data_IF_135783152504
#
_entry.id   IF_135783152504
#
_cell.length_a   1.000
_cell.length_b   1.000
_cell.length_c   1.000
_cell.angle_alpha   90.00
_cell.angle_beta   90.00
_cell.angle_gamma   90.00
#
_symmetry.space_group_name_H-M   'P 1'
#
loop_
_entity.id
_entity.type
_entity.pdbx_description
1 polymer ?
#
# COMPACT_ATOMS: atom_id res chain seq x y z
N UNK A 1 59.40 23.62 -32.22
CA UNK A 1 59.77 23.38 -30.79
C UNK A 1 58.45 24.43 -30.26
N UNK A 2 57.76 23.43 -28.93
CA UNK A 2 56.61 23.92 -28.43
C UNK A 2 55.61 22.17 -29.22
N UNK A 3 55.31 21.77 -28.41
CA UNK A 3 55.08 21.71 -26.99
C UNK A 3 53.48 21.13 -26.82
N UNK A 4 53.50 19.94 -26.03
CA UNK A 4 52.09 18.96 -25.75
C UNK A 4 51.64 19.29 -24.44
N UNK A 5 50.35 19.37 -24.02
CA UNK A 5 49.59 19.36 -22.81
C UNK A 5 48.59 19.56 -22.56
N UNK A 6 47.38 18.62 -22.62
CA UNK A 6 46.33 18.60 -22.70
C UNK A 6 45.71 17.22 -22.78
N UNK A 7 45.89 16.71 -21.13
CA UNK A 7 45.39 15.54 -20.98
C UNK A 7 45.53 15.08 -19.82
N UNK A 8 44.85 15.79 -18.51
CA UNK A 8 45.03 15.35 -17.47
C UNK A 8 43.92 15.60 -16.48
N UNK A 9 42.83 16.70 -16.74
CA UNK A 9 41.99 17.20 -15.53
C UNK A 9 40.47 16.40 -15.47
N UNK A 10 40.22 15.25 -16.28
CA UNK A 10 38.87 14.36 -16.82
C UNK A 10 38.96 13.18 -15.62
N UNK A 11 40.32 12.92 -15.46
CA UNK A 11 40.00 11.61 -14.86
C UNK A 11 40.29 11.30 -13.27
N UNK A 12 40.95 12.34 -12.46
CA UNK A 12 40.72 12.92 -11.01
C UNK A 12 39.59 13.12 -10.93
N UNK A 13 38.29 13.76 -11.27
CA UNK A 13 37.07 14.19 -11.14
C UNK A 13 36.54 12.94 -11.06
N UNK A 14 36.51 11.65 -12.00
CA UNK A 14 36.14 10.52 -11.95
C UNK A 14 36.18 9.40 -10.79
N UNK A 15 37.68 9.49 -10.82
CA UNK A 15 37.74 8.64 -9.45
C UNK A 15 37.89 9.65 -7.88
N UNK A 16 37.22 11.00 -7.73
CA UNK A 16 36.92 11.28 -6.14
C UNK A 16 34.75 11.08 -6.41
N UNK A 17 34.58 11.09 -7.73
CA UNK A 17 33.17 10.96 -7.47
C UNK A 17 32.38 9.35 -7.32
N UNK A 18 33.40 8.06 -7.68
CA UNK A 18 33.46 7.16 -7.63
C UNK A 18 34.04 6.58 -6.12
N UNK A 19 34.83 7.44 -5.74
CA UNK A 19 35.18 7.22 -4.24
C UNK A 19 34.13 7.38 -2.93
N UNK A 20 33.37 8.78 -3.58
CA UNK A 20 32.46 9.48 -2.78
C UNK A 20 31.22 8.27 -3.06
N UNK A 21 30.88 7.20 -4.33
CA UNK A 21 29.64 6.65 -4.12
C UNK A 21 30.32 5.11 -2.94
N UNK A 22 31.40 4.93 -3.26
CA UNK A 22 31.61 3.61 -2.38
C UNK A 22 31.15 4.02 -0.67
N UNK A 23 31.53 5.38 0.03
CA UNK A 23 31.09 6.00 1.94
C UNK A 23 29.51 5.64 1.60
N UNK A 24 28.44 6.23 0.92
CA UNK A 24 27.40 6.36 0.95
C UNK A 24 26.58 4.58 0.65
N UNK A 25 27.10 3.67 0.62
CA UNK A 25 26.77 2.20 0.29
C UNK A 25 26.31 1.80 1.84
N UNK A 26 26.43 2.20 2.54
CA UNK A 26 26.47 1.62 3.95
C UNK A 26 25.48 2.47 4.77
N UNK A 27 24.41 2.68 4.18
CA UNK A 27 23.54 2.73 4.67
C UNK A 27 22.69 2.05 5.21
N UNK A 28 22.91 1.70 6.69
CA UNK A 28 22.05 0.92 7.68
C UNK A 28 21.29 -0.17 7.49
N UNK A 29 21.44 -1.25 6.66
CA UNK A 29 20.55 -2.29 6.07
C UNK A 29 19.80 -3.05 7.50
N UNK A 30 18.72 -1.80 8.20
CA UNK A 30 17.63 -2.59 8.82
C UNK A 30 17.27 -3.74 8.05
N UNK A 31 17.29 -4.94 8.91
CA UNK A 31 16.96 -5.96 8.69
C UNK A 31 15.07 -6.19 7.90
N UNK A 32 14.64 -6.47 6.56
CA UNK A 32 13.58 -6.01 6.58
C UNK A 32 12.94 -6.83 6.97
N UNK A 33 11.79 -6.67 8.19
CA UNK A 33 11.02 -7.92 8.85
C UNK A 33 10.15 -8.80 8.06
N UNK A 34 9.86 -10.00 8.49
CA UNK A 34 9.16 -10.79 8.13
C UNK A 34 7.75 -10.34 8.08
N UNK A 35 7.28 -11.41 6.83
CA UNK A 35 5.63 -10.77 6.52
C UNK A 35 5.24 -11.82 7.52
N UNK A 36 4.22 -11.21 8.19
CA UNK A 36 3.27 -12.03 9.30
C UNK A 36 2.10 -12.34 8.85
N UNK A 37 1.39 -11.53 7.77
CA UNK A 37 0.17 -11.53 7.37
C UNK A 37 0.04 -11.59 6.03
N UNK A 38 -0.74 -10.81 5.33
CA UNK A 38 -0.30 -10.42 3.48
C UNK A 38 -0.26 -9.26 3.21
N UNK A 39 0.54 -9.11 2.02
CA UNK A 39 0.84 -7.46 1.60
C UNK A 39 -0.38 -7.05 1.04
N UNK A 40 -0.74 -6.05 1.76
CA UNK A 40 -1.65 -5.20 0.67
C UNK A 40 -0.99 -3.63 0.49
N UNK A 41 -1.18 -3.76 -0.96
CA UNK A 41 -0.39 -2.32 -1.61
C UNK A 41 -1.00 -1.23 -2.51
N UNK A 42 -0.49 -0.56 -3.02
CA UNK A 42 -1.20 0.46 -3.90
C UNK A 42 -1.53 1.65 -2.64
N UNK A 43 -1.95 3.03 -2.99
CA UNK A 43 -2.43 4.24 -2.02
C UNK A 43 -3.56 3.83 -2.10
N UNK A 44 -4.94 3.99 -2.48
CA UNK A 44 -5.88 3.66 -1.62
C UNK A 44 -6.40 2.68 -1.32
N UNK A 45 -5.92 1.05 -1.30
CA UNK A 45 -6.05 0.23 -0.13
C UNK A 45 -5.06 -0.13 0.95
N UNK A 46 -3.99 0.82 1.14
CA UNK A 46 -3.26 1.01 1.86
C UNK A 46 -4.17 2.10 2.88
N UNK A 47 -4.54 3.24 2.27
CA UNK A 47 -4.97 4.49 3.20
C UNK A 47 -6.35 3.95 3.18
N UNK A 48 -6.94 3.02 2.70
CA UNK A 48 -8.56 2.77 3.45
C UNK A 48 -8.28 0.96 4.41
N UNK A 49 -7.42 0.72 4.71
CA UNK A 49 -7.08 -0.16 5.69
C UNK A 49 -6.74 0.74 7.10
N UNK A 50 -5.66 1.63 6.53
CA UNK A 50 -5.58 2.44 7.93
C UNK A 50 -6.56 3.20 8.72
N UNK A 51 -7.33 3.92 7.41
CA UNK A 51 -8.92 4.48 8.17
C UNK A 51 -9.70 3.91 8.74
N UNK A 52 -10.12 2.23 8.34
CA UNK A 52 -11.14 1.28 9.02
C UNK A 52 -10.45 0.74 9.72
N UNK A 53 -8.93 0.43 10.05
CA UNK A 53 -8.94 -0.27 10.94
C UNK A 53 -9.66 -2.24 10.97
N UNK A 54 -10.13 -2.34 10.21
CA UNK A 54 -10.72 -3.66 10.11
C UNK A 54 -9.54 -4.90 9.81
N UNK A 55 -8.16 -4.07 9.51
CA UNK A 55 -7.05 -5.34 9.38
C UNK A 55 -6.40 -4.69 10.28
N UNK A 56 -5.22 -5.57 10.72
CA UNK A 56 -4.19 -5.45 11.92
C UNK A 56 -3.10 -5.08 10.46
N UNK A 57 -2.23 -3.91 11.14
CA UNK A 57 -1.09 -3.67 10.51
C UNK A 57 0.46 -3.81 11.27
N UNK A 58 1.09 -4.76 10.32
CA UNK A 58 2.16 -5.27 11.44
C UNK A 58 3.26 -4.48 10.54
N UNK A 59 3.42 -3.90 9.68
CA UNK A 59 4.61 -3.48 9.42
C UNK A 59 4.39 -2.17 8.38
N UNK A 60 4.88 -1.33 7.91
CA UNK A 60 5.00 -0.52 6.80
C UNK A 60 5.65 0.31 6.18
N UNK A 61 5.65 0.04 4.71
CA UNK A 61 7.05 0.35 3.87
C UNK A 61 6.47 1.16 2.87
N UNK A 62 7.54 1.98 2.93
CA UNK A 62 7.81 3.22 2.13
C UNK A 62 8.77 3.22 0.75
N UNK A 63 8.69 3.41 -0.56
CA UNK A 63 9.83 3.90 -1.26
C UNK A 63 10.48 5.08 -0.74
N UNK A 64 11.75 4.27 -0.77
CA UNK A 64 13.40 5.34 -0.33
C UNK A 64 13.34 5.98 -0.70
N UNK A 65 13.67 7.23 -0.97
CA UNK A 65 13.70 8.77 -1.70
C UNK A 65 14.93 8.82 -2.68
N UNK A 66 15.97 8.03 -1.98
CA UNK A 66 17.49 8.00 -2.68
C UNK A 66 17.08 8.17 -4.12
N UNK A 67 17.95 9.17 -4.68
CA UNK A 67 18.15 9.57 -5.89
C UNK A 67 17.12 9.81 -6.99
N UNK A 68 15.77 10.01 -6.70
CA UNK A 68 14.39 10.17 -7.12
C UNK A 68 13.60 11.39 -6.55
N UNK A 69 12.84 12.93 -7.51
CA UNK A 69 12.84 13.65 -6.99
C UNK A 69 10.90 14.10 -7.62
N UNK A 70 10.08 12.93 -7.46
CA UNK A 70 9.09 12.29 -7.13
C UNK A 70 8.78 10.91 -6.29
N UNK A 71 8.47 10.91 -5.11
CA UNK A 71 7.63 9.96 -4.53
C UNK A 71 6.75 9.77 -5.08
N UNK A 72 6.72 8.87 -5.78
CA UNK A 72 5.49 7.85 -6.48
C UNK A 72 3.73 8.08 -5.75
N UNK A 73 4.44 8.00 -4.14
CA UNK A 73 3.43 8.64 -3.46
C UNK A 73 2.97 9.74 -3.44
N UNK A 74 1.79 10.63 -3.21
CA UNK A 74 1.09 11.44 -3.15
C UNK A 74 1.40 12.49 -2.00
N UNK A 75 2.01 13.67 -2.21
CA UNK A 75 2.24 14.08 -0.36
C UNK A 75 1.40 14.23 0.44
N UNK A 76 -0.07 13.94 -0.04
CA UNK A 76 -1.31 14.27 0.71
C UNK A 76 -1.74 12.63 1.96
N UNK A 77 -1.24 11.64 0.90
CA UNK A 77 -1.06 10.36 1.52
C UNK A 77 0.10 9.60 2.33
N UNK A 78 1.10 10.65 1.90
CA UNK A 78 2.51 10.59 2.66
C UNK A 78 2.26 10.86 4.23
N UNK A 79 1.58 11.93 4.08
CA UNK A 79 1.31 12.76 5.57
C UNK A 79 0.39 11.40 6.55
N UNK A 80 -0.66 11.44 5.42
CA UNK A 80 -1.78 10.60 6.09
C UNK A 80 -0.85 9.29 6.89
N UNK A 81 0.18 8.33 6.15
CA UNK A 81 0.43 7.59 6.66
C UNK A 81 1.15 7.69 7.92
N UNK A 82 2.13 8.66 7.64
CA UNK A 82 3.20 9.02 8.91
C UNK A 82 2.44 10.16 10.08
N UNK A 83 1.18 9.96 10.06
CA UNK A 83 0.43 10.75 10.74
C UNK A 83 -0.65 9.37 11.36
N UNK A 84 -0.99 8.04 10.82
CA UNK A 84 -1.21 6.83 11.52
C UNK A 84 0.16 6.19 12.16
N UNK A 85 1.23 5.90 11.90
CA UNK A 85 2.63 5.25 11.90
C UNK A 85 2.61 6.19 13.45
N UNK A 86 2.96 7.50 13.77
CA UNK A 86 3.22 8.23 14.80
C UNK A 86 2.33 8.06 16.18
N UNK A 87 0.74 8.05 15.47
CA UNK A 87 -0.31 7.59 17.14
C UNK A 87 -0.08 6.00 16.98
N UNK A 88 0.49 5.12 16.05
CA UNK A 88 0.36 3.87 16.54
C UNK A 88 1.82 3.53 16.79
N UNK A 89 3.00 4.34 17.51
CA UNK A 89 4.41 4.44 17.78
C UNK A 89 4.81 3.34 16.77
N UNK A 90 4.72 3.26 15.11
CA UNK A 90 5.06 1.89 14.29
C UNK A 90 6.29 2.22 13.89
N UNK A 91 7.19 1.98 13.45
CA UNK A 91 8.01 2.19 12.45
C UNK A 91 7.53 1.92 11.14
N UNK A 92 7.95 3.22 10.52
CA UNK A 92 8.08 3.21 8.94
C UNK A 92 9.12 2.56 8.22
N UNK A 93 9.20 1.99 7.73
CA UNK A 93 10.38 0.64 6.91
C UNK A 93 10.60 1.39 5.18
N UNK A 94 11.47 2.59 5.41
CA UNK A 94 12.31 2.85 3.71
C UNK A 94 12.94 1.63 3.21
N UNK A 95 12.11 1.56 1.67
CA UNK A 95 13.13 0.26 1.13
C UNK A 95 13.32 0.55 -0.49
N UNK A 96 13.59 -0.21 -1.04
CA UNK A 96 14.52 0.14 -2.38
C UNK A 96 12.53 -0.56 -3.25
N UNK A 97 12.99 0.13 -4.65
CA UNK A 97 11.78 -0.01 -5.28
C UNK A 97 11.69 -1.44 -5.74
N UNK A 98 12.69 -2.23 -6.01
CA UNK A 98 12.58 -3.86 -6.36
C UNK A 98 12.45 -4.32 -4.85
N UNK A 99 12.58 -3.99 -3.77
CA UNK A 99 11.70 -4.67 -2.66
C UNK A 99 10.53 -4.73 -2.73
N UNK A 100 10.34 -3.64 -2.86
CA UNK A 100 8.68 -3.14 -2.59
C UNK A 100 7.60 -3.95 -4.18
N UNK A 101 8.84 -4.46 -5.55
CA UNK A 101 7.79 -4.79 -6.30
C UNK A 101 8.00 -6.45 -5.77
N UNK A 102 8.63 -6.89 -5.26
CA UNK A 102 9.13 -8.44 -4.85
C UNK A 102 7.93 -8.76 -3.61
N UNK A 103 7.67 -7.58 -2.97
CA UNK A 103 6.56 -7.85 -2.15
C UNK A 103 4.82 -7.66 -2.88
N UNK A 104 4.68 -7.38 -3.82
CA UNK A 104 3.49 -6.89 -4.39
C UNK A 104 3.73 -8.03 -5.73
N UNK A 105 4.59 -8.95 -6.08
CA UNK A 105 4.47 -9.88 -7.02
C UNK A 105 4.52 -9.19 -8.46
N UNK A 106 5.37 -7.69 -8.36
CA UNK A 106 5.57 -6.76 -9.76
C UNK A 106 4.14 -6.53 -9.75
N UNK A 107 3.00 -5.90 -8.93
CA UNK A 107 1.82 -5.32 -9.65
C UNK A 107 2.14 -3.91 -8.97
N UNK A 108 1.09 -3.16 -9.45
CA UNK A 108 1.21 -1.70 -9.20
C UNK A 108 1.48 -1.25 -7.58
N UNK A 109 2.12 -0.96 -7.05
CA UNK A 109 2.66 -0.72 -5.73
C UNK A 109 2.48 0.70 -5.35
N UNK A 110 2.12 1.52 -5.96
CA UNK A 110 2.51 2.77 -5.78
C UNK A 110 3.36 3.34 -4.69
N UNK A 111 4.54 2.95 -4.56
CA UNK A 111 5.34 3.61 -3.36
C UNK A 111 5.15 3.14 -1.87
N UNK A 112 4.02 1.74 -1.80
CA UNK A 112 3.70 2.15 -0.44
C UNK A 112 3.15 0.78 -0.53
N UNK A 113 3.56 -0.29 0.75
CA UNK A 113 2.78 -1.75 0.67
C UNK A 113 2.97 -1.78 2.64
N UNK A 114 1.76 -2.28 3.02
CA UNK A 114 1.88 -2.78 4.18
C UNK A 114 1.68 -4.49 4.53
N UNK A 115 2.20 -5.08 5.50
CA UNK A 115 1.76 -5.96 6.24
C UNK A 115 0.91 -5.93 7.14
N UNK A 116 -0.13 -7.12 6.68
CA UNK A 116 -1.56 -6.93 6.95
C UNK A 116 -2.23 -8.23 7.64
N UNK A 117 -2.80 -8.04 8.83
CA UNK A 117 -4.04 -9.60 9.28
C UNK A 117 -4.87 -9.58 7.72
N UNK A 118 -5.58 -11.10 7.69
CA UNK A 118 -6.74 -11.29 5.99
C UNK A 118 -7.59 -10.33 7.00
N UNK A 119 -8.50 -10.04 5.68
CA UNK A 119 -9.84 -9.09 5.99
C UNK A 119 -10.49 -9.82 6.50
N UNK A 120 -11.37 -10.02 7.87
CA UNK A 120 -12.16 -10.50 8.60
C UNK A 120 -13.43 -10.61 7.55
N UNK A 121 -14.34 -11.39 7.07
CA UNK A 121 -15.66 -11.50 6.24
C UNK A 121 -16.53 -12.34 7.24
N UNK A 122 -17.40 -11.31 7.55
CA UNK A 122 -18.55 -11.94 8.36
C UNK A 122 -19.38 -13.04 8.17
N UNK A 123 -19.43 -14.18 8.53
CA UNK A 123 -20.46 -14.67 7.40
C UNK A 123 -22.10 -14.27 8.52
N UNK A 124 -22.94 -15.05 7.34
CA UNK A 124 -24.42 -13.85 7.37
C UNK A 124 -24.84 -14.82 7.92
N UNK A 125 -26.05 -14.70 9.05
CA UNK A 125 -26.82 -16.07 9.69
C UNK A 125 -27.82 -15.40 9.38
N UNK A 126 -29.00 -15.93 9.78
CA UNK A 126 -30.57 -15.72 9.36
C UNK A 126 -31.07 -14.92 10.07
N UNK A 127 -30.39 -14.36 11.43
CA UNK A 127 -30.82 -13.72 12.41
C UNK A 127 -30.12 -12.02 11.71
N UNK A 128 -29.52 -11.96 10.89
CA UNK A 128 -28.79 -10.77 10.11
C UNK A 128 -29.75 -9.81 9.45
N UNK A 129 -30.65 -11.20 8.43
CA UNK A 129 -31.92 -10.44 7.56
C UNK A 129 -32.76 -9.94 8.69
N UNK A 130 -32.84 -9.90 9.38
CA UNK A 130 -33.75 -9.00 10.86
C UNK A 130 -33.45 -6.96 10.72
N UNK A 131 -34.38 -6.65 9.54
CA UNK A 131 -33.96 -5.05 9.40
C UNK A 131 -34.92 -5.12 10.94
N UNK A 132 -33.45 -4.67 11.73
CA UNK A 132 -34.08 -3.42 12.69
C UNK A 132 -33.97 -2.41 11.40
N UNK A 133 -35.32 -1.83 11.85
CA UNK A 133 -35.62 -0.33 11.31
C UNK A 133 -34.35 -0.11 12.15
N UNK A 134 -33.48 0.93 11.73
CA UNK A 134 -32.99 1.89 12.25
C UNK A 134 -34.22 2.78 12.74
N UNK A 135 -34.62 3.16 13.83
CA UNK A 135 -36.52 3.54 14.15
C UNK A 135 -35.86 5.08 14.25
N UNK A 136 -34.85 5.34 13.68
CA UNK A 136 -34.23 7.02 13.30
C UNK A 136 -33.54 7.17 12.04
N UNK A 137 -34.08 6.01 11.15
CA UNK A 137 -33.31 6.26 9.46
C UNK A 137 -35.18 6.17 8.66
N UNK A 138 -35.85 6.97 8.11
CA UNK A 138 -36.62 6.57 7.16
C UNK A 138 -36.04 5.96 5.88
N UNK A 139 -34.82 5.43 5.59
CA UNK A 139 -34.55 4.81 4.56
C UNK A 139 -34.31 3.38 4.95
N UNK A 140 -35.29 2.77 3.77
CA UNK A 140 -34.71 1.27 3.50
C UNK A 140 -33.88 0.54 3.51
N UNK A 141 -33.09 -0.16 4.15
CA UNK A 141 -31.53 -0.83 4.14
C UNK A 141 -31.45 -1.33 2.93
N UNK A 142 -30.16 -0.84 1.60
CA UNK A 142 -30.43 -1.36 0.63
C UNK A 142 -28.94 -2.59 0.58
N UNK A 143 -29.80 -4.07 -0.03
CA UNK A 143 -28.73 -5.19 0.27
C UNK A 143 -28.34 -5.84 -1.39
N UNK A 144 -27.30 -5.97 -1.28
CA UNK A 144 -26.77 -6.34 -2.56
C UNK A 144 -26.27 -8.15 -2.31
N UNK A 145 -26.78 -9.15 -2.78
CA UNK A 145 -26.75 -10.02 -3.16
C UNK A 145 -25.91 -11.07 -4.47
N UNK A 146 -24.60 -10.97 -4.31
CA UNK A 146 -23.94 -11.59 -5.32
C UNK A 146 -23.34 -12.71 -5.40
N UNK A 147 -24.13 -13.97 -6.93
CA UNK A 147 -23.93 -15.24 -6.89
C UNK A 147 -23.50 -15.44 -8.38
N UNK A 148 -22.20 -16.18 -7.84
CA UNK A 148 -21.39 -16.41 -9.63
C UNK A 148 -20.35 -15.36 -9.79
N UNK A 149 -19.90 -14.20 -9.42
CA UNK A 149 -19.47 -13.60 -9.64
C UNK A 149 -17.89 -13.83 -9.20
N UNK A 150 -17.25 -14.36 -10.03
CA UNK A 150 -15.88 -15.17 -10.08
C UNK A 150 -14.52 -14.24 -10.31
N UNK A 151 -14.72 -13.27 -11.39
CA UNK A 151 -13.67 -12.38 -11.65
C UNK A 151 -13.25 -11.16 -10.37
N UNK A 152 -12.40 -11.26 -9.93
CA UNK A 152 -12.05 -10.02 -9.02
C UNK A 152 -12.01 -8.58 -9.20
N UNK A 153 -12.16 -8.21 -10.72
CA UNK A 153 -12.04 -7.29 -11.46
C UNK A 153 -13.22 -6.82 -11.22
N UNK A 154 -14.32 -7.71 -11.40
CA UNK A 154 -16.08 -7.09 -11.62
C UNK A 154 -16.54 -6.97 -10.48
N UNK A 155 -15.98 -8.00 -9.51
CA UNK A 155 -16.50 -8.21 -8.13
C UNK A 155 -16.28 -6.66 -7.34
N UNK A 156 -15.04 -5.84 -7.49
CA UNK A 156 -13.98 -4.57 -7.17
C UNK A 156 -14.59 -3.56 -8.08
N UNK A 157 -15.41 -3.74 -9.13
CA UNK A 157 -16.31 -2.71 -10.18
C UNK A 157 -17.81 -2.28 -9.39
N UNK A 158 -18.36 -3.78 -8.99
CA UNK A 158 -19.22 -4.05 -7.95
C UNK A 158 -19.45 -3.22 -6.64
N UNK A 159 -18.28 -3.40 -6.02
CA UNK A 159 -18.32 -3.09 -4.90
C UNK A 159 -18.55 -1.51 -4.53
N UNK A 160 -17.60 -1.03 -5.51
CA UNK A 160 -17.20 0.48 -5.87
C UNK A 160 -18.50 1.26 -6.15
N UNK A 161 -18.82 0.70 -7.10
CA UNK A 161 -20.48 1.56 -7.28
C UNK A 161 -21.27 1.10 -6.36
N UNK A 162 -21.42 -0.06 -5.49
CA UNK A 162 -22.37 -0.24 -4.54
C UNK A 162 -22.02 0.56 -3.29
N UNK A 163 -20.74 0.61 -3.13
CA UNK A 163 -20.90 1.92 -2.06
C UNK A 163 -21.21 3.15 -2.56
N UNK A 164 -20.87 3.98 -3.84
CA UNK A 164 -20.88 5.18 -4.68
C UNK A 164 -22.78 5.46 -4.56
N UNK A 165 -23.31 3.99 -4.81
CA UNK A 165 -24.91 4.30 -4.34
C UNK A 165 -25.59 4.04 -3.19
N UNK A 166 -24.98 4.15 -2.40
CA UNK A 166 -25.08 4.00 -1.15
C UNK A 166 -25.99 2.53 -0.34
N UNK A 167 -25.39 1.91 -1.11
CA UNK A 167 -25.94 -0.19 -0.77
C UNK A 167 -25.16 -0.32 0.78
N UNK A 168 -26.02 -0.51 1.75
CA UNK A 168 -25.63 -1.10 3.16
C UNK A 168 -24.88 -1.99 3.18
N UNK A 169 -25.45 -3.44 2.67
CA UNK A 169 -24.78 -4.42 2.47
C UNK A 169 -24.30 -5.45 1.52
N UNK A 170 -23.16 -5.63 0.99
CA UNK A 170 -23.10 -6.93 -0.29
C UNK A 170 -22.72 -8.37 0.40
N UNK A 171 -23.42 -9.25 0.02
CA UNK A 171 -23.81 -10.68 0.59
C UNK A 171 -23.04 -11.33 -0.41
N UNK A 172 -22.32 -12.64 -0.77
CA UNK A 172 -21.79 -13.33 -1.53
C UNK A 172 -21.59 -14.85 -1.05
N UNK A 173 -21.90 -15.45 -1.88
CA UNK A 173 -21.36 -17.09 -1.20
C UNK A 173 -20.20 -17.23 -1.34
N UNK A 174 -19.69 -18.27 -0.70
CA UNK A 174 -18.45 -19.17 -0.59
C UNK A 174 -18.06 -19.62 -1.83
N UNK A 175 -18.78 -19.74 -2.45
CA UNK A 175 -18.43 -20.75 -3.70
C UNK A 175 -17.75 -19.23 -4.99
N UNK A 176 -17.47 -18.28 -4.85
CA UNK A 176 -17.11 -17.34 -5.44
C UNK A 176 -15.15 -17.12 -4.97
N UNK A 177 -14.75 -17.51 -4.87
CA UNK A 177 -13.50 -17.90 -3.79
C UNK A 177 -12.93 -18.91 -3.14
#
# INVERSE_FOLDING_TARGET
MYSAARGGFSAILRQAAVAQRSHLSSANTKKIPRRRGEYLYGVAPCLAALHTGKRQIYNIFLKSAVGTRTSELKSTALSEVRRYAERRRMEIHYVSKETLERMSSKRPHQGIVLDVSPLSCRKMDLGDCRLEKDILSERLPVWLALDGIQDPMNFGAILRAAFFLGADRVITTARNW
#
